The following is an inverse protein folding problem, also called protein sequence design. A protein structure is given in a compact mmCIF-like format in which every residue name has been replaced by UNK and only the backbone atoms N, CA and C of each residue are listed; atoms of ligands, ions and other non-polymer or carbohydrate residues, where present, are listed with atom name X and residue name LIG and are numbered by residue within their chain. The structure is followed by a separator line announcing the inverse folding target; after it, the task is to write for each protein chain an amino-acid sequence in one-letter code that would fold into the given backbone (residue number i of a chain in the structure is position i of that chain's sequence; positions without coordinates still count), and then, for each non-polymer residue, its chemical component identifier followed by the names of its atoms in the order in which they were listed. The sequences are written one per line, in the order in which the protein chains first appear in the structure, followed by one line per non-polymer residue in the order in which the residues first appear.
data_IF_512002005786
#
_entry.id   IF_512002005786
#
_cell.length_a   1.000
_cell.length_b   1.000
_cell.length_c   1.000
_cell.angle_alpha   90.00
_cell.angle_beta   90.00
_cell.angle_gamma   90.00
#
_symmetry.space_group_name_H-M   'P 1'
#
loop_
_entity.id
_entity.type
_entity.pdbx_description
1 polymer ?
#
# COMPACT_ATOMS: atom_id res chain seq x y z
N UNK A 1 -3.84 10.96 -27.00
CA UNK A 1 -4.60 9.47 -28.09
C UNK A 1 -6.03 10.09 -28.39
N UNK A 2 -6.77 10.54 -29.09
CA UNK A 2 -8.24 10.54 -28.68
C UNK A 2 -8.85 9.07 -28.92
N UNK A 3 -8.71 7.84 -27.72
CA UNK A 3 -9.26 6.64 -28.17
C UNK A 3 -10.51 6.34 -27.08
N UNK A 4 -11.37 6.02 -27.17
CA UNK A 4 -12.87 6.21 -26.14
C UNK A 4 -12.47 4.85 -25.54
N UNK A 5 -13.29 5.51 -24.29
CA UNK A 5 -13.00 4.27 -23.12
C UNK A 5 -13.31 2.63 -23.10
N UNK A 6 -14.03 2.58 -24.22
CA UNK A 6 -14.99 1.63 -25.21
C UNK A 6 -14.04 0.91 -25.69
N UNK A 7 -13.22 1.33 -26.61
CA UNK A 7 -11.63 0.87 -27.43
C UNK A 7 -10.74 -0.02 -26.32
N UNK A 8 -10.47 0.92 -25.00
CA UNK A 8 -9.95 0.30 -24.11
C UNK A 8 -9.80 -0.81 -23.18
N UNK A 9 -11.38 -0.47 -22.70
CA UNK A 9 -11.81 -2.04 -22.18
C UNK A 9 -11.95 -2.98 -23.27
N UNK A 10 -12.18 -3.18 -24.51
CA UNK A 10 -11.57 -3.75 -25.34
C UNK A 10 -10.52 -4.71 -25.37
N UNK A 11 -9.65 -3.77 -25.37
CA UNK A 11 -8.12 -4.05 -25.28
C UNK A 11 -7.53 -4.67 -24.14
N UNK A 12 -8.14 -4.12 -23.46
CA UNK A 12 -7.89 -4.83 -21.68
C UNK A 12 -8.59 -6.48 -22.44
N UNK A 13 -9.26 -6.42 -22.35
CA UNK A 13 -10.14 -7.77 -22.31
C UNK A 13 -9.66 -8.73 -23.41
N UNK A 14 -9.04 -8.48 -24.63
CA UNK A 14 -7.96 -9.38 -25.78
C UNK A 14 -6.91 -9.11 -24.85
N UNK A 15 -6.33 -8.90 -24.08
CA UNK A 15 -4.95 -9.07 -23.26
C UNK A 15 -5.37 -9.98 -21.98
N UNK A 16 -6.68 -10.49 -21.85
CA UNK A 16 -6.96 -11.35 -20.67
C UNK A 16 -7.23 -10.78 -19.28
N UNK A 17 -7.08 -9.57 -19.58
CA UNK A 17 -7.82 -8.44 -18.39
C UNK A 17 -9.52 -8.14 -17.98
N UNK A 18 -9.24 -8.14 -16.58
CA UNK A 18 -10.56 -7.61 -16.24
C UNK A 18 -11.17 -6.28 -16.83
N UNK A 19 -10.36 -5.44 -16.51
CA UNK A 19 -10.52 -3.80 -16.90
C UNK A 19 -8.96 -3.33 -17.14
N UNK A 20 -9.78 -2.12 -17.03
CA UNK A 20 -8.04 -1.34 -17.35
C UNK A 20 -7.00 -1.15 -15.82
N UNK A 21 -7.71 -1.05 -15.21
CA UNK A 21 -6.72 -1.06 -14.07
C UNK A 21 -6.02 -2.33 -13.99
N UNK A 22 -6.91 -4.10 -13.57
CA UNK A 22 -6.42 -4.83 -13.83
C UNK A 22 -5.11 -4.98 -14.75
N UNK A 23 -4.93 -4.05 -16.04
CA UNK A 23 -4.03 -4.31 -17.12
C UNK A 23 -3.21 -3.19 -16.66
N UNK A 24 -3.01 -2.15 -16.08
CA UNK A 24 -2.42 -1.11 -15.27
C UNK A 24 -1.77 -2.24 -14.11
N UNK A 25 -1.83 -2.62 -13.63
CA UNK A 25 -1.62 -3.14 -12.56
C UNK A 25 -0.57 -4.19 -13.09
N UNK A 26 -0.95 -5.07 -13.90
CA UNK A 26 -0.57 -6.19 -14.38
C UNK A 26 0.63 -6.09 -15.08
N UNK A 27 0.42 -4.72 -16.42
CA UNK A 27 1.85 -4.30 -17.27
C UNK A 27 2.56 -3.55 -15.90
N UNK A 28 2.10 -2.89 -15.39
CA UNK A 28 3.59 -2.31 -14.17
C UNK A 28 4.05 -3.51 -13.49
N UNK A 29 3.50 -4.29 -12.94
CA UNK A 29 4.13 -5.19 -12.33
C UNK A 29 5.08 -6.48 -13.41
N UNK A 30 4.86 -6.74 -14.49
CA UNK A 30 5.32 -7.33 -16.00
C UNK A 30 6.98 -6.15 -16.30
N UNK A 31 6.12 -4.77 -16.39
CA UNK A 31 7.56 -3.53 -16.49
C UNK A 31 8.53 -3.75 -15.39
N UNK A 32 7.87 -4.05 -13.82
CA UNK A 32 9.02 -4.03 -12.87
C UNK A 32 9.44 -5.09 -13.02
N UNK A 33 9.07 -6.40 -13.19
CA UNK A 33 9.87 -7.75 -13.59
C UNK A 33 10.95 -7.81 -15.15
N UNK A 34 9.92 -7.09 -15.85
CA UNK A 34 11.13 -6.91 -17.07
C UNK A 34 12.40 -5.81 -16.96
N UNK A 35 12.25 -4.86 -16.65
CA UNK A 35 13.45 -4.39 -16.01
C UNK A 35 14.40 -5.18 -15.79
N UNK A 36 14.71 -6.62 -15.78
CA UNK A 36 16.21 -7.20 -15.66
C UNK A 36 17.30 -6.88 -16.20
N UNK A 37 17.60 -5.37 -15.48
CA UNK A 37 18.88 -5.16 -14.92
C UNK A 37 18.94 -6.47 -13.91
N UNK A 38 20.52 -6.76 -14.21
CA UNK A 38 20.64 -7.61 -13.29
C UNK A 38 20.88 -7.52 -11.45
N UNK A 39 20.05 -6.54 -11.50
CA UNK A 39 18.90 -6.18 -9.83
C UNK A 39 18.05 -6.93 -9.12
N UNK A 40 18.93 -8.17 -8.57
CA UNK A 40 17.90 -8.74 -7.64
C UNK A 40 17.39 -8.33 -6.33
N UNK A 41 16.32 -7.11 -7.42
CA UNK A 41 15.59 -6.23 -5.74
C UNK A 41 15.34 -6.97 -4.29
N UNK A 42 14.89 -8.32 -3.90
CA UNK A 42 15.27 -8.85 -2.73
C UNK A 42 16.94 -9.16 -2.32
N UNK A 43 18.14 -8.95 -2.96
CA UNK A 43 19.38 -8.82 -3.01
C UNK A 43 19.92 -8.04 -3.67
N UNK A 44 19.69 -6.75 -3.40
CA UNK A 44 20.54 -5.56 -4.31
C UNK A 44 21.54 -5.21 -4.01
N UNK A 45 22.70 -6.16 -3.19
CA UNK A 45 23.61 -6.08 -2.95
C UNK A 45 24.23 -7.77 -2.86
N UNK A 46 25.66 -7.99 -3.42
CA UNK A 46 26.80 -8.86 -3.67
C UNK A 46 27.28 -8.76 -2.44
N UNK A 47 27.81 -10.13 -2.01
CA UNK A 47 28.67 -10.07 -0.84
C UNK A 47 30.18 -9.37 -1.40
N UNK A 48 30.62 -8.92 -2.17
CA UNK A 48 31.91 -8.43 -2.52
C UNK A 48 31.72 -6.82 -2.75
N UNK A 49 30.25 -6.25 -2.47
CA UNK A 49 30.35 -5.07 -3.16
C UNK A 49 30.88 -4.18 -2.39
N UNK A 50 31.56 -3.15 -2.40
CA UNK A 50 32.01 -1.73 -1.61
C UNK A 50 31.04 -0.90 -0.94
N UNK A 51 31.73 -0.30 0.15
CA UNK A 51 30.59 0.38 0.80
C UNK A 51 29.75 1.20 -0.13
N UNK A 52 30.56 2.21 -1.38
CA UNK A 52 30.12 3.13 -2.38
C UNK A 52 29.27 2.88 -3.33
N UNK A 53 29.38 1.26 -3.89
CA UNK A 53 28.14 0.26 -4.30
C UNK A 53 27.31 0.25 -3.51
N UNK A 54 27.25 -0.37 -2.60
CA UNK A 54 25.91 -0.66 -1.66
C UNK A 54 25.19 0.82 -1.50
N UNK A 55 26.05 1.80 -0.79
CA UNK A 55 25.02 3.24 -0.92
C UNK A 55 24.78 3.79 -2.20
N UNK A 56 25.25 3.36 -3.53
CA UNK A 56 24.56 3.56 -4.44
C UNK A 56 23.47 3.64 -5.06
N UNK A 57 23.48 1.78 -5.07
CA UNK A 57 22.09 0.88 -5.50
C UNK A 57 20.92 1.05 -4.32
N UNK A 58 21.40 1.48 -2.92
CA UNK A 58 20.13 1.52 -2.02
C UNK A 58 19.79 3.04 -2.38
N UNK A 59 20.37 3.95 -3.02
CA UNK A 59 19.90 5.00 -3.57
C UNK A 59 18.73 4.60 -4.58
N UNK A 60 19.26 4.20 -5.54
CA UNK A 60 18.43 4.17 -6.94
C UNK A 60 17.41 2.73 -6.39
N UNK A 61 17.12 1.81 -5.58
CA UNK A 61 16.07 1.53 -4.90
C UNK A 61 14.96 2.56 -4.43
N UNK A 62 15.63 3.04 -3.66
CA UNK A 62 14.48 4.07 -3.27
C UNK A 62 13.69 4.80 -3.96
N UNK A 63 14.82 5.12 -5.17
CA UNK A 63 14.25 6.10 -6.72
C UNK A 63 13.50 5.32 -7.07
N UNK A 64 13.66 3.99 -7.41
CA UNK A 64 12.63 3.26 -8.41
C UNK A 64 11.35 2.64 -7.32
N UNK A 65 11.46 2.53 -6.45
CA UNK A 65 9.97 2.30 -5.60
C UNK A 65 9.18 3.47 -5.48
N UNK A 66 9.84 4.68 -5.25
CA UNK A 66 8.71 6.36 -5.52
C UNK A 66 8.48 6.07 -6.90
N UNK A 67 9.35 6.03 -7.94
CA UNK A 67 8.31 6.34 -9.12
C UNK A 67 7.84 4.83 -9.90
N UNK A 68 8.02 3.55 -8.93
CA UNK A 68 6.92 2.96 -9.38
C UNK A 68 5.42 2.95 -8.69
N UNK A 69 5.73 3.51 -7.52
CA UNK A 69 4.02 4.07 -6.39
C UNK A 69 3.86 4.66 -7.42
N UNK A 70 4.11 5.93 -7.33
CA UNK A 70 3.50 6.93 -8.23
C UNK A 70 3.06 6.89 -9.91
N UNK A 71 3.47 5.94 -10.30
CA UNK A 71 3.18 4.95 -11.69
C UNK A 71 1.56 4.58 -11.31
N UNK A 72 1.64 3.85 -10.57
CA UNK A 72 0.78 2.94 -9.77
C UNK A 72 -0.60 3.51 -8.65
N UNK A 73 -0.48 5.19 -8.28
CA UNK A 73 -1.31 5.84 -7.90
C UNK A 73 -2.52 6.32 -8.88
N UNK A 74 -3.48 5.71 -8.68
CA UNK A 74 -5.21 6.19 -9.00
C UNK A 74 -5.45 7.87 -8.63
N UNK A 75 -4.77 8.83 -9.20
CA UNK A 75 -5.19 10.29 -8.45
C UNK A 75 -6.47 10.16 -8.68
N UNK A 76 -7.53 10.04 -8.68
CA UNK A 76 -8.75 10.27 -8.91
C UNK A 76 -9.15 9.63 -7.27
N UNK A 77 -9.04 8.84 -7.13
CA UNK A 77 -9.08 7.78 -6.18
C UNK A 77 -8.22 8.32 -4.84
N UNK A 78 -7.15 9.49 -5.35
CA UNK A 78 -6.35 9.96 -4.13
C UNK A 78 -7.28 10.93 -3.49
N UNK A 79 -7.36 11.59 -4.69
CA UNK A 79 -8.44 13.28 -4.17
C UNK A 79 -9.71 12.57 -3.85
N UNK A 80 -10.49 11.35 -3.97
CA UNK A 80 -11.47 10.91 -3.37
C UNK A 80 -11.01 10.51 -1.49
N UNK A 81 -9.84 10.33 -1.29
CA UNK A 81 -9.62 10.11 -0.13
C UNK A 81 -9.39 10.95 0.67
N UNK A 82 -8.56 12.05 -0.22
CA UNK A 82 -8.44 13.42 0.37
C UNK A 82 -9.82 14.15 1.13
N UNK A 83 -10.35 13.86 0.00
CA UNK A 83 -11.65 14.72 0.19
C UNK A 83 -12.28 13.94 1.68
N UNK A 84 -12.21 12.64 1.72
CA UNK A 84 -13.04 12.08 2.67
C UNK A 84 -12.16 12.32 4.27
N UNK A 85 -11.19 12.17 3.79
CA UNK A 85 -10.29 12.76 5.59
C UNK A 85 -10.66 13.80 6.10
N UNK A 86 -10.71 15.12 5.13
CA UNK A 86 -11.00 16.16 5.11
C UNK A 86 -12.26 16.49 6.28
N UNK A 87 -13.31 15.60 5.39
CA UNK A 87 -15.02 15.88 5.90
C UNK A 87 -14.84 14.71 7.20
N UNK A 88 -14.06 14.29 7.69
CA UNK A 88 -13.88 13.21 9.04
C UNK A 88 -13.35 14.12 10.53
N UNK A 89 -14.49 13.74 11.15
CA UNK A 89 -13.89 14.11 12.48
C UNK A 89 -12.87 13.25 12.99
N UNK A 90 -12.90 12.12 13.11
CA UNK A 90 -12.40 10.67 13.31
C UNK A 90 -11.48 9.72 12.38
N UNK A 91 -10.37 9.77 12.88
CA UNK A 91 -9.80 8.94 11.43
C UNK A 91 -8.89 7.90 12.60
N UNK A 92 -8.86 6.57 12.20
CA UNK A 92 -8.56 5.04 13.02
C UNK A 92 -7.35 5.15 12.06
N UNK A 93 -6.35 5.00 12.86
CA UNK A 93 -5.04 4.05 12.10
C UNK A 93 -4.71 2.41 12.53
N UNK A 94 -4.61 1.33 11.09
CA UNK A 94 -4.69 0.22 11.77
C UNK A 94 -3.16 -0.39 10.80
N UNK A 95 -2.60 -0.46 11.86
CA UNK A 95 -1.12 -1.02 11.17
C UNK A 95 -0.20 -2.13 12.26
N UNK A 96 0.21 -3.14 11.77
CA UNK A 96 1.39 -4.22 12.74
C UNK A 96 2.01 -4.35 11.99
N UNK A 97 3.51 -4.67 12.39
CA UNK A 97 4.35 -5.07 12.11
C UNK A 97 5.38 -3.69 11.60
N UNK A 98 5.71 -3.60 10.26
CA UNK A 98 6.83 -2.87 10.04
C UNK A 98 5.86 -1.77 9.36
N UNK A 99 4.47 -1.96 9.05
CA UNK A 99 3.76 -0.77 8.39
C UNK A 99 3.27 -0.56 9.37
N UNK A 100 3.32 -0.14 11.14
CA UNK A 100 3.01 -0.07 12.15
C UNK A 100 3.91 1.68 12.41
N UNK A 101 5.67 1.64 12.14
CA UNK A 101 6.14 2.63 11.40
C UNK A 101 5.43 3.56 10.75
N UNK A 102 4.88 3.57 9.61
CA UNK A 102 4.05 4.42 8.64
C UNK A 102 3.13 5.00 8.94
N UNK A 103 2.11 4.31 10.12
CA UNK A 103 1.03 4.91 10.62
C UNK A 103 1.79 5.54 11.87
N UNK A 104 2.55 5.55 12.75
CA UNK A 104 3.35 6.31 13.30
C UNK A 104 3.97 7.89 12.87
N UNK A 105 4.42 7.43 11.27
CA UNK A 105 4.68 9.22 10.19
C UNK A 105 3.49 9.59 9.97
N UNK A 106 2.25 8.49 9.70
CA UNK A 106 1.11 9.64 9.43
C UNK A 106 0.42 10.16 10.90
N UNK A 107 0.32 9.55 11.61
CA UNK A 107 -0.43 10.31 12.90
C UNK A 107 0.44 11.27 13.39
N UNK A 108 1.61 11.39 13.22
CA UNK A 108 2.74 12.55 13.86
C UNK A 108 2.47 13.57 12.76
N UNK A 109 2.01 13.38 11.47
CA UNK A 109 2.13 14.19 10.39
C UNK A 109 0.12 14.87 10.19
N UNK A 110 -0.51 14.01 10.92
CA UNK A 110 -1.56 14.85 10.81
C UNK A 110 -2.07 15.65 12.04
N UNK A 111 -1.25 15.40 13.30
CA UNK A 111 -1.50 16.36 14.85
C UNK A 111 -0.92 17.35 14.08
N UNK A 112 0.38 17.19 13.12
CA UNK A 112 1.43 18.97 12.91
C UNK A 112 0.12 19.96 11.67
N UNK A 113 -0.80 19.03 11.46
CA UNK A 113 -1.80 19.95 10.52
C UNK A 113 -3.09 20.25 11.23
N UNK A 114 -3.37 20.01 12.76
CA UNK A 114 -4.18 19.97 13.43
C UNK A 114 -5.11 18.78 13.45
N UNK A 115 -4.99 17.79 13.00
CA UNK A 115 -5.88 16.90 12.58
C UNK A 115 -5.77 15.83 13.50
N UNK A 116 -6.78 15.37 14.24
CA UNK A 116 -6.88 14.36 15.02
C UNK A 116 -7.09 13.03 14.33
N UNK A 117 -5.68 12.37 14.82
CA UNK A 117 -5.74 10.54 14.05
C UNK A 117 -5.74 9.78 15.47
N UNK A 118 -6.46 9.01 15.76
CA UNK A 118 -6.71 8.04 16.33
C UNK A 118 -5.52 6.31 16.06
N UNK A 119 -4.38 5.98 16.62
CA UNK A 119 -3.55 5.52 16.91
C UNK A 119 -3.21 4.73 17.58
N UNK A 120 -3.24 3.40 17.90
CA UNK A 120 -3.06 2.56 18.78
C UNK A 120 -1.60 1.62 19.31
N UNK A 121 -1.04 2.09 20.09
CA UNK A 121 0.31 1.27 19.84
C UNK A 121 0.28 -0.11 19.68
N UNK A 122 -0.55 -0.85 20.76
CA UNK A 122 -0.59 -2.31 20.63
C UNK A 122 -1.37 -3.35 19.50
N UNK A 123 -1.04 -4.00 18.73
CA UNK A 123 -2.00 -5.05 18.10
C UNK A 123 -3.41 -5.15 18.38
N UNK A 124 -3.26 -5.95 20.15
CA UNK A 124 -4.76 -5.72 21.00
C UNK A 124 -5.19 -4.39 20.79
N UNK A 125 -4.97 -3.09 20.88
CA UNK A 125 -6.04 -1.85 21.48
C UNK A 125 -6.53 -1.87 19.76
N UNK A 126 -5.79 -2.30 19.14
CA UNK A 126 -6.08 -1.57 17.60
C UNK A 126 -7.41 -2.72 17.11
N UNK A 127 -7.35 -3.95 17.92
CA UNK A 127 -7.92 -5.01 17.84
C UNK A 127 -9.34 -4.26 18.39
N UNK A 128 -9.47 -4.27 19.24
CA UNK A 128 -10.49 -3.79 20.41
C UNK A 128 -10.81 -2.40 19.81
N UNK A 129 -10.24 -1.28 19.15
CA UNK A 129 -10.59 0.08 18.49
C UNK A 129 -11.67 -0.50 17.79
N UNK A 130 -10.77 -1.39 16.36
CA UNK A 130 -12.07 -1.91 15.32
C UNK A 130 -13.53 -2.12 15.42
N UNK A 131 -13.77 -2.05 16.92
CA UNK A 131 -15.48 -2.64 17.24
C UNK A 131 -16.23 -1.38 17.21
N UNK A 132 -15.25 -0.15 17.68
CA UNK A 132 -16.07 1.03 17.54
C UNK A 132 -16.11 2.01 16.36
N UNK A 133 -15.26 1.43 14.70
CA UNK A 133 -15.66 2.17 13.99
C UNK A 133 -16.46 2.19 13.31
N UNK A 134 -17.04 2.44 13.22
CA UNK A 134 -18.95 3.18 11.88
C UNK A 134 -18.70 3.53 11.25
N UNK A 135 -19.95 4.11 10.51
CA UNK A 135 -20.22 4.71 9.20
C UNK A 135 -19.62 6.20 9.74
N UNK A 136 -19.22 6.50 10.80
CA UNK A 136 -19.43 7.67 10.64
C UNK A 136 -17.44 7.98 10.50
N UNK A 137 -16.83 7.30 10.75
CA UNK A 137 -15.16 7.03 11.18
C UNK A 137 -14.70 6.82 9.60
N UNK A 138 -13.38 6.98 9.35
CA UNK A 138 -12.46 6.60 8.58
C UNK A 138 -11.23 5.63 9.14
N UNK A 139 -11.28 4.92 8.51
CA UNK A 139 -10.42 3.82 8.93
C UNK A 139 -9.30 3.47 7.94
N UNK A 140 -7.78 3.93 7.94
CA UNK A 140 -6.82 3.53 7.36
C UNK A 140 -5.91 2.32 7.90
N UNK A 141 -5.51 1.29 6.65
CA UNK A 141 -5.32 0.29 7.13
C UNK A 141 -3.56 0.11 6.59
N UNK A 142 -3.04 0.18 6.73
CA UNK A 142 -1.74 -0.07 6.03
C UNK A 142 -1.42 -1.71 6.33
N UNK A 143 -1.21 -2.02 5.34
CA UNK A 143 -0.84 -3.25 5.19
C UNK A 143 -0.01 -4.17 3.98
N UNK A 144 0.87 -4.13 3.74
CA UNK A 144 2.04 -3.95 2.71
C UNK A 144 0.89 -5.55 1.81
N UNK A 145 1.40 -6.98 2.65
CA UNK A 145 0.38 -8.15 2.31
C UNK A 145 -0.95 -7.97 2.18
N UNK A 146 -1.64 -6.85 3.01
CA UNK A 146 -3.14 -7.31 3.54
C UNK A 146 -3.70 -8.30 3.49
N UNK A 147 -3.16 -9.48 4.08
CA UNK A 147 -3.19 -11.15 3.98
C UNK A 147 -3.24 -11.07 5.59
N UNK A 148 -2.81 -10.15 6.60
CA UNK A 148 -2.43 -11.19 8.07
C UNK A 148 -3.47 -11.23 8.92
N UNK A 149 -3.54 -11.96 9.98
CA UNK A 149 -4.72 -12.39 10.28
C UNK A 149 -4.99 -11.44 11.50
N UNK A 150 -4.41 -10.37 12.05
CA UNK A 150 -5.05 -9.45 12.63
C UNK A 150 -5.57 -8.57 11.17
N UNK A 151 -5.19 -8.23 10.47
CA UNK A 151 -5.45 -7.64 9.45
C UNK A 151 -7.06 -7.54 9.54
N UNK A 152 -7.09 -8.96 8.86
CA UNK A 152 -8.53 -9.62 8.46
C UNK A 152 -9.04 -9.91 9.41
N UNK A 153 -8.74 -9.80 11.01
CA UNK A 153 -9.79 -9.71 11.83
C UNK A 153 -10.86 -7.86 11.86
N UNK A 154 -9.73 -6.55 11.69
CA UNK A 154 -9.94 -5.60 11.99
C UNK A 154 -10.66 -5.59 10.22
N UNK A 155 -10.44 -6.09 9.65
CA UNK A 155 -11.15 -5.29 8.66
C UNK A 155 -12.41 -5.55 8.36
N UNK A 156 -13.01 -7.13 8.81
CA UNK A 156 -14.10 -7.76 8.57
C UNK A 156 -15.24 -7.21 9.71
N UNK A 157 -14.85 -6.56 11.02
CA UNK A 157 -14.95 -5.74 12.21
C UNK A 157 -15.88 -4.35 11.37
N UNK A 158 -14.71 -3.29 11.06
CA UNK A 158 -15.04 -2.25 10.00
C UNK A 158 -16.38 -2.74 9.25
N UNK A 159 -15.99 -3.71 8.48
CA UNK A 159 -16.92 -3.83 7.46
C UNK A 159 -18.84 -4.04 8.31
N UNK A 160 -18.93 -4.83 8.91
CA UNK A 160 -20.01 -5.22 9.76
C UNK A 160 -20.51 -4.09 10.11
N UNK A 161 -19.40 -3.05 10.92
CA UNK A 161 -19.64 -1.96 11.15
C UNK A 161 -19.96 -0.54 10.54
N UNK A 162 -20.01 -1.04 9.25
CA UNK A 162 -20.09 -0.34 7.98
C UNK A 162 -19.22 1.10 8.07
N UNK A 163 -18.25 0.80 8.32
CA UNK A 163 -16.90 1.49 8.43
C UNK A 163 -16.36 1.97 7.17
N UNK A 164 -15.94 3.41 6.73
CA UNK A 164 -15.14 3.32 5.23
C UNK A 164 -13.72 2.64 5.62
N UNK A 165 -13.24 2.10 4.94
CA UNK A 165 -12.09 1.28 4.79
C UNK A 165 -10.93 2.00 3.85
N UNK A 166 -9.87 2.84 4.05
CA UNK A 166 -8.75 3.53 3.06
C UNK A 166 -7.94 2.55 3.24
N UNK A 167 -7.38 1.82 2.38
CA UNK A 167 -6.33 0.53 2.42
C UNK A 167 -4.97 1.14 1.66
N UNK A 168 -3.86 1.07 2.27
CA UNK A 168 -2.59 0.97 1.85
C UNK A 168 -2.00 -0.35 1.96
N UNK A 169 -2.01 -0.68 0.56
CA UNK A 169 -1.39 -2.23 -0.39
C UNK A 169 -0.52 -1.88 -0.97
N UNK A 170 -0.18 -3.49 -0.83
CA UNK A 170 1.18 -3.56 -2.38
C UNK A 170 -0.21 -4.06 -3.63
N UNK A 171 -0.09 -4.09 -4.65
CA UNK A 171 -0.29 -4.39 -5.95
C UNK A 171 -1.33 -5.81 -6.32
N UNK A 172 -1.49 -6.36 -5.24
CA UNK A 172 -1.78 -8.25 -5.19
C UNK A 172 -3.15 -7.87 -4.65
N UNK A 173 -3.73 -8.85 -5.26
CA UNK A 173 -5.61 -9.29 -4.67
C UNK A 173 -5.61 -9.74 -3.89
N UNK A 174 -5.50 -8.98 -2.72
CA UNK A 174 -5.39 -9.39 -0.81
C UNK A 174 -6.96 -9.24 -0.57
N UNK A 175 -6.83 -9.73 0.29
CA UNK A 175 -8.01 -9.72 1.13
C UNK A 175 -8.37 -8.34 1.66
N UNK A 176 -7.47 -7.44 2.19
CA UNK A 176 -7.61 -5.63 2.01
C UNK A 176 -8.03 -5.47 1.13
N UNK A 177 -7.42 -5.77 0.17
CA UNK A 177 -7.73 -4.71 -1.22
C UNK A 177 -9.05 -5.16 -1.70
N UNK A 178 -9.46 -6.25 -1.44
CA UNK A 178 -11.06 -6.70 -1.93
C UNK A 178 -12.28 -6.24 -1.24
N UNK A 179 -12.13 -5.78 0.01
CA UNK A 179 -12.70 -5.82 1.18
C UNK A 179 -12.77 -3.46 1.15
N UNK A 180 -11.52 -3.15 0.95
CA UNK A 180 -11.41 -1.80 1.15
C UNK A 180 -12.59 -1.08 0.12
N UNK A 181 -12.73 1.16 0.74
CA UNK A 181 -13.79 1.04 -0.15
C UNK A 181 -12.72 2.05 -1.07
N UNK A 182 -11.56 2.14 -0.98
CA UNK A 182 -10.46 2.98 -1.55
C UNK A 182 -9.41 2.36 -1.57
N UNK A 183 -8.71 1.68 -2.31
CA UNK A 183 -6.99 1.35 -2.20
C UNK A 183 -6.07 2.35 -2.93
N UNK A 184 -5.01 3.06 -2.24
CA UNK A 184 -3.89 3.20 -2.38
C UNK A 184 -2.43 2.12 -2.55
N UNK A 185 -2.00 2.18 -4.09
CA UNK A 185 -1.36 1.37 -4.15
C UNK A 185 0.08 1.87 -3.70
N UNK A 186 1.07 0.58 -3.20
CA UNK A 186 2.30 1.07 -2.81
C UNK A 186 3.20 -0.04 -3.44
N UNK A 187 4.81 0.12 -4.34
CA UNK A 187 5.31 -0.84 -3.86
C UNK A 187 6.09 -0.87 -2.74
N UNK A 188 6.88 -1.89 -2.36
CA UNK A 188 7.72 -2.05 -1.35
C UNK A 188 9.06 -3.32 -1.74
N UNK A 189 10.27 -2.76 -1.64
CA UNK A 189 11.28 -3.60 -1.86
C UNK A 189 11.67 -4.25 -0.26
N UNK A 190 11.27 -4.18 0.67
CA UNK A 190 11.25 -4.39 2.33
C UNK A 190 12.11 -5.72 2.41
N UNK A 191 11.85 -6.71 1.46
CA UNK A 191 12.52 -8.13 2.20
C UNK A 191 14.24 -7.88 1.36
N UNK A 192 14.28 -6.77 2.37
CA UNK A 192 15.84 -6.68 2.33
C UNK A 192 16.63 -7.74 3.28
N UNK A 193 16.56 -8.89 2.89
CA UNK A 193 17.17 -9.99 4.01
C UNK A 193 19.01 -10.07 3.84
N UNK A 194 19.49 -9.72 4.75
CA UNK A 194 21.00 -9.69 4.93
C UNK A 194 21.07 -11.07 4.86
N UNK A 195 22.14 -11.77 3.47
CA UNK A 195 22.30 -13.01 3.46
C UNK A 195 23.07 -13.31 5.29
N UNK A 196 21.94 -14.53 5.58
CA UNK A 196 22.27 -15.06 6.87
C UNK A 196 23.22 -16.48 6.58
N UNK A 197 24.53 -15.80 6.50
CA UNK A 197 25.88 -16.90 6.55
C UNK A 197 25.13 -17.86 7.16
N UNK A 198 25.14 -19.08 7.09
CA UNK A 198 24.58 -20.23 7.48
C UNK A 198 26.55 -20.81 7.58
N UNK A 199 26.58 -20.31 8.92
CA UNK A 199 27.45 -21.05 9.35
C UNK A 199 27.25 -22.91 9.89
#
# INVERSE_FOLDING_TARGET
TFTSTATISRFCKKLGEKNYNSFKINFASSVLTSYQTDVDYNRPFKENDSIQEVTNQLGELYKDTIEATKALLDYDVLNQVIEKLLKTSVIDIFAVGASYLSGLLFEHRMISIDHFVNFKSSPNDQDKRSLFVNKNTVAIVISYSGESHEIKTIVDRIVDNKGTIIAITSINDSYLRKRANYCLTTVSYTHLTLPTTSR
#
